data_IF_049694547885
#
_entry.id   IF_049694547885
#
_cell.length_a   1.000
_cell.length_b   1.000
_cell.length_c   1.000
_cell.angle_alpha   90.00
_cell.angle_beta   90.00
_cell.angle_gamma   90.00
#
_symmetry.space_group_name_H-M   'P 1'
#
loop_
_entity.id
_entity.type
_entity.pdbx_description
1 polymer ?
#
# COMPACT_ATOMS: atom_id res chain seq x y z
N UNK A 1 -25.59 19.12 19.31
CA UNK A 1 -27.32 18.39 19.71
C UNK A 1 -27.23 17.47 20.87
N UNK A 2 -26.14 17.36 21.14
CA UNK A 2 -25.81 16.04 22.11
C UNK A 2 -26.18 15.97 23.27
N UNK A 3 -26.07 17.18 24.24
CA UNK A 3 -26.55 17.45 25.37
C UNK A 3 -28.11 17.37 25.78
N UNK A 4 -29.34 17.40 25.58
CA UNK A 4 -30.28 17.47 25.34
C UNK A 4 -31.11 16.45 25.95
N UNK A 5 -30.40 15.14 25.12
CA UNK A 5 -31.19 13.67 25.24
C UNK A 5 -30.79 13.48 26.53
N UNK A 6 -29.59 13.04 26.94
CA UNK A 6 -29.16 13.00 28.72
C UNK A 6 -29.95 13.30 29.59
N UNK A 7 -30.11 15.21 29.56
CA UNK A 7 -30.78 15.56 30.65
C UNK A 7 -32.64 15.04 30.50
N UNK A 8 -33.18 14.80 29.74
CA UNK A 8 -34.66 14.14 29.05
C UNK A 8 -34.72 12.60 29.59
N UNK A 9 -33.90 11.70 29.64
CA UNK A 9 -33.74 10.41 30.15
C UNK A 9 -34.14 10.18 31.73
N UNK A 10 -32.84 10.92 32.16
CA UNK A 10 -33.05 11.33 33.66
C UNK A 10 -34.53 11.97 34.14
N UNK A 11 -35.15 12.63 33.91
CA UNK A 11 -35.91 13.69 33.92
C UNK A 11 -37.85 12.47 33.58
N UNK A 12 -37.35 11.75 32.93
CA UNK A 12 -38.53 10.30 32.48
C UNK A 12 -38.32 9.02 33.38
N UNK A 13 -37.18 9.08 33.93
CA UNK A 13 -37.10 7.68 35.08
C UNK A 13 -37.49 7.81 36.79
N UNK A 14 -37.87 9.60 36.39
CA UNK A 14 -38.37 9.75 38.28
C UNK A 14 -39.73 9.67 38.20
N UNK A 15 -40.33 9.67 37.34
CA UNK A 15 -41.80 10.03 37.01
C UNK A 15 -42.63 8.82 36.76
N UNK A 16 -41.96 7.63 35.99
CA UNK A 16 -43.11 6.46 35.40
C UNK A 16 -43.22 5.76 36.66
N UNK A 17 -43.92 5.01 36.99
CA UNK A 17 -44.11 3.67 37.81
C UNK A 17 -44.51 2.56 36.69
N UNK A 18 -43.38 2.54 35.86
CA UNK A 18 -43.90 1.28 34.76
C UNK A 18 -42.39 0.20 34.95
N UNK A 19 -43.41 -0.85 35.16
CA UNK A 19 -42.29 -1.95 35.50
C UNK A 19 -41.59 -2.52 34.13
N UNK A 20 -40.49 -2.40 33.83
CA UNK A 20 -39.95 -2.85 32.47
C UNK A 20 -40.06 -4.16 32.49
N UNK A 21 -40.26 -4.82 31.83
CA UNK A 21 -40.29 -6.63 31.46
C UNK A 21 -39.02 -6.99 31.41
N UNK A 22 -38.44 -7.76 32.58
CA UNK A 22 -36.82 -8.40 32.52
C UNK A 22 -36.88 -9.09 31.16
N UNK A 23 -35.33 -8.87 30.57
CA UNK A 23 -34.60 -9.98 29.98
C UNK A 23 -34.42 -11.10 30.67
N UNK A 24 -35.26 -12.59 30.38
CA UNK A 24 -34.99 -13.64 30.79
C UNK A 24 -33.51 -14.41 30.67
N UNK A 25 -32.66 -13.96 29.42
CA UNK A 25 -31.74 -15.14 29.19
C UNK A 25 -30.33 -13.85 28.66
N UNK A 26 -29.25 -14.38 28.83
CA UNK A 26 -28.21 -13.61 28.31
C UNK A 26 -28.30 -13.53 26.24
N UNK A 27 -29.24 -14.25 26.02
CA UNK A 27 -29.52 -13.96 24.25
C UNK A 27 -30.28 -13.09 24.27
N UNK A 28 -30.79 -12.51 25.16
CA UNK A 28 -31.79 -11.33 24.69
C UNK A 28 -31.21 -9.80 25.23
N UNK A 29 -30.11 -9.90 25.05
CA UNK A 29 -29.04 -8.65 24.90
C UNK A 29 -28.53 -8.48 23.73
N UNK A 30 -28.94 -7.01 23.34
CA UNK A 30 -28.48 -6.53 22.53
C UNK A 30 -27.04 -6.43 21.95
N UNK A 31 -25.92 -7.43 21.01
CA UNK A 31 -24.79 -7.59 21.06
C UNK A 31 -23.70 -5.94 20.85
N UNK A 32 -24.78 -4.80 20.64
CA UNK A 32 -23.76 -3.76 20.83
C UNK A 32 -24.33 -2.86 21.33
N UNK A 33 -24.19 -1.41 22.39
CA UNK A 33 -24.47 -0.43 23.06
C UNK A 33 -24.65 0.67 22.30
N UNK A 34 -24.72 1.07 20.77
CA UNK A 34 -24.47 1.81 19.83
C UNK A 34 -24.02 0.86 18.51
N UNK A 35 -25.45 2.03 17.86
CA UNK A 35 -25.16 2.06 16.04
C UNK A 35 -24.99 3.26 15.56
N UNK A 36 -24.41 3.46 14.71
CA UNK A 36 -24.35 4.81 14.19
C UNK A 36 -24.81 6.59 15.12
N UNK A 37 -24.05 6.34 16.15
CA UNK A 37 -24.55 7.14 17.09
C UNK A 37 -25.85 7.37 17.60
N UNK A 38 -26.77 6.42 17.36
CA UNK A 38 -27.74 6.41 18.02
C UNK A 38 -28.06 5.10 19.54
N UNK A 39 -28.55 5.63 20.29
CA UNK A 39 -28.19 4.65 21.59
C UNK A 39 -29.24 3.35 21.28
N UNK A 40 -29.03 2.26 21.16
CA UNK A 40 -29.69 1.06 20.88
C UNK A 40 -29.67 0.19 22.24
N UNK A 41 -29.79 0.85 23.01
CA UNK A 41 -29.71 -0.63 25.21
C UNK A 41 -30.67 -0.19 25.62
N UNK A 42 -30.85 -0.88 26.60
CA UNK A 42 -31.68 -0.80 27.69
C UNK A 42 -30.77 -0.55 29.15
N UNK A 43 -30.57 0.39 29.88
CA UNK A 43 -30.31 0.36 30.86
C UNK A 43 -31.33 -0.58 32.42
N UNK A 44 -30.81 -1.48 32.12
CA UNK A 44 -31.08 -2.32 33.03
C UNK A 44 -30.69 -2.10 34.73
N UNK A 45 -31.27 -1.32 35.69
CA UNK A 45 -30.82 -1.22 36.85
C UNK A 45 -32.06 -1.81 37.98
N UNK A 46 -31.10 -3.05 38.79
CA UNK A 46 -31.92 -4.13 39.70
C UNK A 46 -32.48 -2.73 40.69
N UNK A 47 -33.34 -3.30 41.15
CA UNK A 47 -34.10 -2.64 42.08
C UNK A 47 -33.95 -2.27 43.62
N UNK A 48 -32.72 -2.53 43.65
CA UNK A 48 -31.27 -1.48 44.60
C UNK A 48 -31.82 -1.54 45.79
N UNK A 49 -32.17 -2.42 46.66
CA UNK A 49 -32.45 -2.89 48.02
C UNK A 49 -33.50 -1.43 48.60
N UNK A 50 -33.72 -1.50 50.08
CA UNK A 50 -34.78 -0.43 50.83
C UNK A 50 -34.21 1.24 50.50
N UNK A 51 -32.60 1.18 50.54
CA UNK A 51 -32.07 2.23 50.66
C UNK A 51 -32.22 3.40 49.73
N UNK A 52 -32.79 4.65 49.76
CA UNK A 52 -32.96 5.40 48.82
C UNK A 52 -31.60 6.16 47.96
N UNK A 53 -30.88 6.21 49.15
CA UNK A 53 -29.07 6.83 48.99
C UNK A 53 -28.53 6.04 48.32
N UNK A 54 -28.46 4.41 48.52
CA UNK A 54 -27.67 3.84 47.53
C UNK A 54 -28.25 3.54 46.05
N UNK A 55 -29.89 3.60 46.05
CA UNK A 55 -30.56 3.88 44.38
C UNK A 55 -30.20 4.65 43.62
N UNK A 56 -30.03 5.86 43.88
CA UNK A 56 -29.59 7.19 43.62
C UNK A 56 -27.88 7.07 43.21
N UNK A 57 -27.50 6.81 43.48
CA UNK A 57 -25.75 6.31 43.56
C UNK A 57 -25.71 5.34 42.45
N UNK A 58 -26.35 3.85 42.62
CA UNK A 58 -25.86 2.91 41.89
C UNK A 58 -26.72 3.59 40.49
N UNK A 59 -27.61 4.14 40.25
CA UNK A 59 -28.34 4.45 38.70
C UNK A 59 -26.91 5.29 38.72
N UNK A 60 -26.84 6.21 38.97
CA UNK A 60 -25.52 7.62 38.61
C UNK A 60 -24.65 6.77 38.16
N UNK A 61 -24.12 5.63 38.88
CA UNK A 61 -22.57 4.92 38.30
C UNK A 61 -22.79 3.96 37.40
N UNK A 62 -24.04 3.54 37.17
CA UNK A 62 -24.39 2.99 35.82
C UNK A 62 -24.82 3.81 34.42
N UNK A 63 -25.20 5.17 34.82
CA UNK A 63 -25.40 5.84 34.31
C UNK A 63 -24.04 6.50 33.35
N UNK A 64 -22.97 6.77 35.05
CA UNK A 64 -22.10 7.38 34.07
C UNK A 64 -21.07 6.01 33.29
N UNK A 65 -20.85 4.33 33.92
CA UNK A 65 -20.47 3.95 32.99
C UNK A 65 -20.88 3.32 31.51
N UNK A 66 -22.27 3.37 31.55
CA UNK A 66 -23.06 3.31 29.92
C UNK A 66 -22.15 4.87 28.92
N UNK A 67 -22.29 5.91 29.97
CA UNK A 67 -22.18 7.11 28.95
C UNK A 67 -20.47 6.87 28.61
N UNK A 68 -19.62 6.64 29.36
CA UNK A 68 -18.51 6.42 29.28
C UNK A 68 -17.91 5.27 28.18
N UNK A 69 -18.86 4.21 28.09
CA UNK A 69 -18.95 3.40 27.00
C UNK A 69 -19.80 3.73 25.97
N UNK A 70 -20.24 4.75 25.96
CA UNK A 70 -20.79 5.05 24.97
C UNK A 70 -19.88 6.22 24.40
N UNK A 71 -19.34 6.95 24.73
CA UNK A 71 -17.92 7.56 24.45
C UNK A 71 -16.68 6.88 23.97
N UNK A 72 -15.97 5.58 24.11
CA UNK A 72 -15.71 4.64 23.45
C UNK A 72 -15.90 3.79 22.94
N UNK A 73 -17.32 4.23 22.12
CA UNK A 73 -17.62 3.68 20.81
C UNK A 73 -17.33 4.13 19.90
N UNK A 74 -16.04 3.42 18.90
CA UNK A 74 -15.60 3.56 18.04
C UNK A 74 -16.77 3.40 16.25
N UNK A 75 -16.78 4.35 15.60
CA UNK A 75 -17.83 4.07 14.31
C UNK A 75 -16.84 3.91 13.42
N UNK A 76 -16.87 2.30 13.18
CA UNK A 76 -15.82 1.86 11.87
C UNK A 76 -16.10 2.79 11.04
N UNK A 77 -15.58 3.93 10.64
CA UNK A 77 -15.44 4.76 9.61
C UNK A 77 -15.39 3.92 8.07
N UNK A 78 -15.94 3.55 7.72
CA UNK A 78 -15.49 2.85 5.55
C UNK A 78 -15.26 4.32 5.32
N UNK A 79 -13.61 4.31 5.43
CA UNK A 79 -12.88 5.17 5.00
C UNK A 79 -13.34 5.65 2.96
N UNK A 80 -14.40 6.07 2.64
CA UNK A 80 -14.59 6.19 1.11
C UNK A 80 -14.24 6.73 0.72
N UNK A 81 -12.68 6.08 0.10
CA UNK A 81 -11.54 6.73 -1.07
C UNK A 81 -10.52 5.48 -1.01
N UNK A 82 -10.71 4.57 0.52
CA UNK A 82 -9.77 3.66 0.25
C UNK A 82 -10.32 2.49 -0.27
N UNK A 83 -10.56 2.16 -1.17
CA UNK A 83 -10.89 0.95 -1.73
C UNK A 83 -9.30 0.24 -2.01
N UNK A 84 -8.64 -0.35 -0.56
CA UNK A 84 -7.90 -1.69 -1.21
C UNK A 84 -8.98 -1.91 -1.91
N UNK A 85 -8.65 -2.50 -3.19
CA UNK A 85 -9.63 -3.31 -4.25
C UNK A 85 -9.45 -4.56 -3.82
N UNK A 86 -10.03 -5.10 -2.69
CA UNK A 86 -10.32 -6.56 -2.34
C UNK A 86 -9.44 -7.51 -3.37
N UNK A 87 -8.35 -8.04 -3.60
CA UNK A 87 -8.09 -9.40 -4.45
C UNK A 87 -8.81 -10.30 -4.16
N UNK A 88 -9.58 -9.94 -5.35
CA UNK A 88 -10.77 -11.45 -5.11
C UNK A 88 -9.79 -12.46 -5.69
N UNK A 89 -10.04 -13.95 -5.16
CA UNK A 89 -9.22 -14.48 -5.22
C UNK A 89 -10.07 -16.01 -4.64
N UNK A 90 -9.80 -17.31 -5.33
CA UNK A 90 -10.20 -18.26 -5.22
C UNK A 90 -9.90 -18.72 -3.61
N UNK A 91 -11.30 -18.94 -3.07
CA UNK A 91 -11.48 -19.64 -1.64
C UNK A 91 -11.58 -21.21 -1.71
N UNK A 92 -10.77 -21.25 -0.47
CA UNK A 92 -10.53 -22.94 -0.03
C UNK A 92 -11.09 -23.10 1.62
N UNK A 93 -12.24 -24.06 1.83
CA UNK A 93 -12.86 -23.86 3.00
C UNK A 93 -12.06 -24.85 3.61
N UNK A 94 -12.80 -25.23 4.86
CA UNK A 94 -11.83 -26.89 5.98
C UNK A 94 -11.05 -27.07 5.89
N UNK A 95 -9.63 -26.29 5.30
CA UNK A 95 -8.20 -26.79 5.49
C UNK A 95 -7.97 -26.84 7.43
N UNK A 96 -7.75 -28.26 7.42
CA UNK A 96 -7.55 -28.79 8.54
C UNK A 96 -5.74 -27.87 9.55
N UNK A 97 -6.12 -27.90 10.47
CA UNK A 97 -5.17 -27.56 11.05
C UNK A 97 -3.30 -28.39 11.44
N UNK A 98 -2.43 -27.59 10.83
CA UNK A 98 -1.50 -27.99 11.09
C UNK A 98 -1.47 -28.65 9.81
N UNK A 99 -1.92 -28.53 8.94
CA UNK A 99 -1.93 -29.40 7.43
C UNK A 99 -1.47 -28.15 6.06
N UNK A 100 -0.07 -28.99 6.03
CA UNK A 100 0.94 -27.69 4.75
C UNK A 100 -0.91 -27.33 3.34
N UNK A 101 -0.40 -26.13 3.21
CA UNK A 101 -1.95 -25.15 2.44
C UNK A 101 -1.29 -25.81 0.94
N UNK A 102 0.23 -26.36 0.83
CA UNK A 102 0.30 -26.74 -0.57
C UNK A 102 0.54 -28.15 -0.93
N UNK A 103 -0.32 -28.89 0.35
CA UNK A 103 -0.75 -30.21 0.41
C UNK A 103 -1.57 -30.23 -1.08
N UNK A 104 -1.88 -31.50 -2.27
CA UNK A 104 -2.08 -31.50 -2.73
C UNK A 104 -4.00 -31.49 -3.55
N UNK A 105 -4.71 -31.26 -1.92
CA UNK A 105 -5.89 -30.88 -1.59
C UNK A 105 -6.40 -29.51 -1.25
N UNK A 106 -5.49 -28.63 -1.25
CA UNK A 106 -5.86 -26.96 -1.70
C UNK A 106 -5.43 -26.29 -1.92
N UNK A 107 -4.08 -25.77 -1.96
CA UNK A 107 -3.48 -25.06 -3.03
C UNK A 107 -2.43 -25.37 -3.65
N UNK A 108 -1.86 -25.57 -4.99
CA UNK A 108 -0.47 -25.59 -5.47
C UNK A 108 0.80 -24.94 -4.67
N UNK A 109 2.09 -25.26 -4.91
CA UNK A 109 3.09 -24.63 -4.15
C UNK A 109 3.02 -23.20 -5.28
N UNK A 110 2.42 -22.73 -5.69
CA UNK A 110 2.57 -21.35 -6.65
C UNK A 110 1.04 -21.34 -6.57
N UNK A 111 0.65 -19.97 -6.72
CA UNK A 111 -0.68 -19.09 -6.63
C UNK A 111 -0.19 -18.22 -8.03
N UNK A 112 -1.34 -18.32 -9.17
CA UNK A 112 -1.37 -17.58 -10.37
C UNK A 112 -2.14 -16.69 -10.31
N UNK A 113 -2.34 -15.69 -11.79
CA UNK A 113 -3.76 -15.07 -12.01
C UNK A 113 -4.35 -15.80 -11.97
N UNK A 114 -4.58 -17.34 -12.32
CA UNK A 114 -6.19 -18.08 -12.28
C UNK A 114 -6.53 -18.07 -10.42
N UNK A 115 -5.19 -18.03 -9.58
CA UNK A 115 -6.08 -18.05 -8.00
C UNK A 115 -6.29 -16.69 -7.49
N UNK A 116 -4.95 -15.53 -7.90
CA UNK A 116 -5.56 -14.46 -7.72
C UNK A 116 -5.36 -13.15 -8.83
N UNK A 117 -6.36 -13.26 -9.40
CA UNK A 117 -6.77 -12.23 -10.56
C UNK A 117 -6.08 -10.90 -10.62
N UNK A 118 -5.31 -10.76 -9.36
CA UNK A 118 -4.72 -8.83 -9.55
C UNK A 118 -3.31 -9.38 -10.11
N UNK A 119 -2.80 -11.00 -10.20
CA UNK A 119 -1.60 -11.10 -10.57
C UNK A 119 -1.66 -11.26 -11.80
N UNK A 120 -0.82 -10.34 -12.65
CA UNK A 120 -0.66 -10.31 -14.07
C UNK A 120 0.02 -11.93 -14.63
N UNK A 121 -0.90 -12.56 -16.11
CA UNK A 121 -0.44 -13.15 -17.00
C UNK A 121 -0.45 -12.49 -18.43
N UNK A 122 0.66 -12.21 -18.93
CA UNK A 122 0.51 -11.22 -20.55
C UNK A 122 1.57 -11.41 -20.57
N UNK A 123 1.75 -9.76 -22.03
CA UNK A 123 2.90 -9.32 -22.59
C UNK A 123 3.41 -8.39 -21.80
N UNK A 124 4.38 -7.71 -21.60
CA UNK A 124 5.34 -6.18 -21.68
C UNK A 124 5.79 -6.46 -23.14
N UNK A 125 6.27 -5.19 -23.70
CA UNK A 125 6.35 -4.68 -24.68
C UNK A 125 7.40 -3.57 -24.56
N UNK A 126 8.84 -4.05 -25.36
CA UNK A 126 9.67 -3.58 -25.26
C UNK A 126 10.56 -3.29 -27.02
N UNK A 127 10.52 -1.88 -27.29
CA UNK A 127 11.25 -1.76 -28.46
C UNK A 127 10.62 -2.29 -29.50
N UNK A 128 9.33 -2.43 -29.55
CA UNK A 128 8.65 -3.00 -30.45
C UNK A 128 8.42 -4.58 -30.65
N UNK A 129 9.20 -4.90 -29.49
CA UNK A 129 9.16 -6.34 -29.29
C UNK A 129 8.06 -6.84 -28.01
N UNK A 130 7.42 -8.26 -28.32
CA UNK A 130 6.63 -8.41 -26.86
C UNK A 130 7.37 -9.46 -26.66
N UNK A 131 7.34 -9.52 -25.25
CA UNK A 131 7.81 -10.68 -24.18
C UNK A 131 6.72 -11.19 -23.36
N UNK A 132 6.44 -12.31 -23.42
CA UNK A 132 5.50 -13.10 -21.79
C UNK A 132 6.32 -12.59 -20.81
N UNK A 133 5.26 -11.90 -19.94
CA UNK A 133 5.34 -12.32 -18.62
C UNK A 133 4.80 -12.59 -17.26
N UNK A 134 4.93 -13.44 -16.31
CA UNK A 134 4.00 -13.62 -15.37
C UNK A 134 4.76 -13.58 -13.69
N UNK A 135 3.39 -13.20 -13.19
CA UNK A 135 3.68 -13.10 -11.82
C UNK A 135 2.71 -14.20 -11.51
N UNK A 136 3.76 -14.85 -9.86
CA UNK A 136 3.00 -15.63 -9.22
C UNK A 136 3.56 -15.52 -7.64
N UNK A 137 2.48 -16.03 -6.56
CA UNK A 137 3.05 -16.06 -5.39
C UNK A 137 3.49 -17.32 -5.12
N UNK A 138 4.54 -17.75 -4.33
CA UNK A 138 4.92 -18.91 -3.68
C UNK A 138 4.45 -19.26 -2.49
N UNK A 139 4.20 -20.02 -2.37
CA UNK A 139 3.55 -20.59 -0.73
C UNK A 139 4.28 -22.11 -0.34
N UNK A 140 5.61 -21.44 0.06
CA UNK A 140 6.48 -22.73 0.52
C UNK A 140 6.18 -23.41 1.89
N UNK A 141 5.19 -24.58 2.23
CA UNK A 141 4.65 -25.27 3.10
C UNK A 141 4.12 -24.68 3.93
N UNK A 142 3.49 -23.57 4.03
CA UNK A 142 2.78 -22.37 4.96
C UNK A 142 1.63 -23.90 5.60
N UNK A 143 1.48 -23.23 6.80
CA UNK A 143 0.39 -24.35 7.63
C UNK A 143 -0.72 -23.45 7.77
N UNK A 144 -1.49 -23.58 7.78
CA UNK A 144 -2.53 -23.20 8.99
C UNK A 144 -3.44 -23.28 10.28
N UNK A 145 -2.35 -22.89 11.15
CA UNK A 145 -2.34 -22.85 12.72
C UNK A 145 -2.84 -21.97 13.47
N UNK A 146 -3.20 -22.61 14.99
CA UNK A 146 -3.86 -21.41 15.84
C UNK A 146 -2.88 -21.35 17.21
N UNK A 147 -3.66 -20.14 17.60
CA UNK A 147 -2.37 -20.22 19.17
C UNK A 147 -3.17 -20.07 20.08
N UNK A 148 -4.00 -21.14 21.13
CA UNK A 148 -4.49 -20.18 22.32
C UNK A 148 -3.73 -19.60 22.87
N UNK A 149 -2.50 -19.74 23.46
CA UNK A 149 -1.97 -19.13 24.76
C UNK A 149 -1.21 -17.91 24.06
N UNK A 150 -0.63 -17.40 23.10
CA UNK A 150 -0.17 -16.10 22.42
C UNK A 150 -1.08 -15.70 21.87
N UNK A 151 -2.14 -15.89 20.60
CA UNK A 151 -3.25 -15.31 20.02
C UNK A 151 -4.30 -15.40 20.20
N UNK A 152 -4.72 -16.11 21.15
CA UNK A 152 -5.98 -16.16 22.08
C UNK A 152 -7.22 -17.04 20.96
N UNK A 153 -6.48 -18.07 20.71
CA UNK A 153 -6.88 -19.19 19.58
C UNK A 153 -7.14 -18.21 18.27
N UNK A 154 -6.75 -17.26 17.86
CA UNK A 154 -7.20 -16.97 16.65
C UNK A 154 -6.03 -17.93 15.51
N UNK A 155 -6.77 -18.02 14.32
CA UNK A 155 -6.50 -19.06 13.62
C UNK A 155 -5.08 -17.90 12.58
N UNK A 156 -4.14 -18.34 11.80
CA UNK A 156 -3.03 -18.00 11.59
C UNK A 156 -2.29 -18.78 10.57
N UNK A 157 -1.32 -17.89 9.40
CA UNK A 157 -0.52 -18.44 8.75
C UNK A 157 1.06 -18.60 8.93
N UNK A 158 1.27 -20.15 9.18
CA UNK A 158 2.33 -20.67 9.70
C UNK A 158 3.33 -20.24 8.89
N UNK A 159 4.37 -19.75 8.26
CA UNK A 159 5.46 -19.24 7.41
C UNK A 159 6.79 -19.86 7.77
N UNK A 160 7.16 -20.73 8.93
CA UNK A 160 8.38 -21.47 9.60
C UNK A 160 9.37 -21.71 8.86
N UNK A 161 9.12 -22.39 7.52
CA UNK A 161 9.87 -23.34 6.89
C UNK A 161 10.81 -22.34 5.14
N UNK A 162 9.83 -21.09 5.49
CA UNK A 162 10.47 -20.16 4.39
C UNK A 162 9.41 -18.86 4.14
N UNK A 163 9.77 -18.15 3.98
CA UNK A 163 9.39 -16.91 3.63
C UNK A 163 8.32 -16.54 2.39
N UNK A 164 7.37 -15.92 2.36
CA UNK A 164 5.73 -16.29 1.31
C UNK A 164 7.07 -15.65 0.14
N UNK A 165 7.16 -15.63 -1.04
CA UNK A 165 7.70 -14.67 -2.33
C UNK A 165 6.57 -14.07 -3.80
N UNK A 166 6.81 -13.28 -3.97
CA UNK A 166 6.09 -12.79 -4.75
C UNK A 166 7.16 -13.24 -6.23
N UNK A 167 7.01 -13.29 -7.23
CA UNK A 167 8.07 -13.66 -8.42
C UNK A 167 7.46 -13.16 -9.34
N UNK A 168 8.29 -12.12 -10.38
CA UNK A 168 7.79 -11.74 -11.63
C UNK A 168 9.04 -12.44 -12.44
N UNK A 169 8.27 -13.39 -13.55
CA UNK A 169 9.09 -14.29 -14.14
C UNK A 169 8.93 -13.42 -15.90
N UNK A 170 9.77 -13.50 -16.19
CA UNK A 170 10.37 -13.48 -18.00
C UNK A 170 10.16 -15.05 -18.35
N UNK A 171 8.80 -15.03 -18.81
CA UNK A 171 8.25 -16.24 -19.36
C UNK A 171 9.05 -16.29 -20.63
N UNK A 172 9.34 -15.03 -21.69
CA UNK A 172 10.31 -15.27 -22.62
C UNK A 172 11.53 -14.14 -22.54
N UNK A 173 12.91 -15.13 -22.95
CA UNK A 173 14.21 -14.21 -22.66
C UNK A 173 13.79 -13.22 -22.65
N UNK A 174 14.06 -12.16 -21.73
CA UNK A 174 14.85 -11.13 -22.04
C UNK A 174 16.20 -10.89 -22.06
N UNK A 175 16.43 -10.63 -22.12
CA UNK A 175 17.74 -10.34 -23.08
C UNK A 175 19.00 -9.12 -23.85
N UNK A 176 17.61 -7.85 -23.96
CA UNK A 176 18.12 -6.43 -24.30
C UNK A 176 18.34 -5.99 -23.22
N UNK A 177 19.60 -4.85 -23.74
CA UNK A 177 20.11 -3.45 -23.31
C UNK A 177 19.53 -2.78 -22.66
N UNK A 178 19.52 -2.34 -21.55
CA UNK A 178 18.72 -1.39 -21.28
C UNK A 178 19.26 -0.01 -21.16
N UNK A 179 18.90 0.86 -21.19
CA UNK A 179 19.54 2.23 -20.85
C UNK A 179 18.63 2.81 -20.56
N UNK A 180 18.93 4.53 -19.95
CA UNK A 180 18.17 5.54 -19.35
C UNK A 180 17.34 6.22 -20.25
N UNK A 181 18.06 6.54 -21.88
CA UNK A 181 16.93 6.47 -22.71
C UNK A 181 16.09 5.30 -23.28
N UNK A 182 16.02 4.43 -23.12
CA UNK A 182 15.15 3.08 -23.53
C UNK A 182 15.32 2.22 -21.82
N UNK A 183 14.30 2.49 -21.12
CA UNK A 183 14.02 1.78 -19.72
C UNK A 183 13.01 0.92 -20.16
N UNK A 184 13.17 -0.10 -19.58
CA UNK A 184 12.46 -1.47 -19.52
C UNK A 184 11.14 -0.52 -18.27
N UNK A 185 9.79 -0.81 -18.52
CA UNK A 185 9.00 -0.39 -17.51
C UNK A 185 8.47 -1.85 -16.67
N UNK A 186 8.07 -1.87 -15.68
CA UNK A 186 7.40 -3.03 -15.14
C UNK A 186 7.00 -2.51 -13.93
N UNK A 187 5.89 -3.33 -13.14
CA UNK A 187 5.29 -2.78 -12.09
C UNK A 187 5.13 -4.16 -11.29
N UNK A 188 5.83 -3.73 -9.62
CA UNK A 188 6.15 -4.79 -8.84
C UNK A 188 5.17 -4.03 -7.72
N UNK A 189 4.31 -4.93 -7.36
CA UNK A 189 3.61 -4.50 -6.11
C UNK A 189 2.82 -3.07 -6.41
N UNK A 190 2.26 -2.87 -7.41
CA UNK A 190 1.32 -1.96 -7.95
C UNK A 190 1.92 -0.44 -8.09
N UNK A 191 3.74 -0.32 -8.10
CA UNK A 191 4.85 0.55 -8.19
C UNK A 191 5.45 0.52 -9.73
N UNK A 192 5.19 1.47 -10.39
CA UNK A 192 6.13 1.29 -11.49
C UNK A 192 7.76 1.43 -11.25
N UNK A 193 8.47 0.46 -12.04
CA UNK A 193 10.25 0.39 -12.11
C UNK A 193 10.40 0.61 -13.76
N UNK A 194 11.30 1.75 -13.88
CA UNK A 194 12.04 1.81 -14.58
C UNK A 194 13.40 1.54 -14.75
N UNK A 195 13.56 0.29 -15.48
CA UNK A 195 14.95 -0.20 -15.31
C UNK A 195 15.44 0.06 -16.80
N UNK A 196 16.48 0.52 -16.23
CA UNK A 196 17.53 1.08 -16.93
C UNK A 196 18.98 0.21 -17.42
N UNK A 197 19.11 -0.78 -16.41
CA UNK A 197 20.08 -1.80 -16.17
C UNK A 197 19.89 -2.84 -15.21
N UNK A 198 20.55 -4.06 -15.76
CA UNK A 198 20.82 -5.08 -15.10
C UNK A 198 22.02 -6.00 -15.49
N UNK A 199 22.42 -6.87 -13.93
CA UNK A 199 23.32 -7.98 -13.83
C UNK A 199 23.19 -9.06 -12.77
N UNK A 200 24.15 -9.55 -12.29
CA UNK A 200 23.89 -10.77 -11.87
C UNK A 200 22.88 -11.28 -10.46
N UNK A 201 23.16 -9.71 -9.78
CA UNK A 201 22.36 -9.66 -8.44
C UNK A 201 22.05 -8.18 -8.51
N UNK A 202 21.66 -7.94 -9.15
CA UNK A 202 21.03 -6.07 -9.03
C UNK A 202 20.62 -5.56 -10.23
N UNK A 203 19.71 -4.46 -10.11
CA UNK A 203 19.36 -3.87 -11.09
C UNK A 203 19.16 -2.53 -11.24
N UNK A 204 19.33 -1.57 -11.98
CA UNK A 204 19.33 -0.08 -12.08
C UNK A 204 17.86 0.52 -12.77
N UNK A 205 17.59 1.01 -11.40
CA UNK A 205 16.07 2.15 -11.96
C UNK A 205 16.22 3.00 -11.64
N UNK A 206 15.33 4.18 -12.51
CA UNK A 206 15.09 5.63 -12.26
C UNK A 206 14.26 5.71 -10.93
N UNK A 207 14.53 6.53 -10.26
CA UNK A 207 13.73 7.02 -9.14
C UNK A 207 13.51 8.26 -8.89
N UNK A 208 12.22 8.86 -8.21
CA UNK A 208 11.88 10.10 -8.15
C UNK A 208 10.62 10.17 -9.13
N UNK A 209 9.90 11.61 -9.37
CA UNK A 209 9.17 11.44 -10.25
C UNK A 209 9.35 11.78 -11.50
N UNK A 210 8.55 10.64 -12.54
CA UNK A 210 8.93 10.46 -13.80
C UNK A 210 7.69 10.92 -15.01
N UNK A 211 7.83 11.49 -15.91
CA UNK A 211 6.34 12.12 -16.43
C UNK A 211 7.60 12.74 -17.85
N UNK A 212 6.21 12.81 -18.88
CA UNK A 212 6.92 14.26 -19.95
C UNK A 212 6.57 15.34 -19.41
N UNK A 213 7.25 16.25 -19.53
CA UNK A 213 7.52 17.46 -19.48
C UNK A 213 6.99 18.44 -20.57
N UNK A 214 6.34 19.63 -20.50
CA UNK A 214 6.47 20.49 -22.06
C UNK A 214 6.50 21.83 -21.18
N UNK A 215 5.93 23.00 -21.98
CA UNK A 215 6.22 24.55 -21.90
C UNK A 215 4.85 24.63 -20.95
N UNK A 216 3.44 23.60 -20.97
CA UNK A 216 2.82 23.71 -20.09
C UNK A 216 2.50 22.82 -19.23
N UNK A 217 2.57 21.81 -19.65
CA UNK A 217 2.46 20.28 -18.90
C UNK A 217 3.64 20.31 -17.73
N UNK A 218 4.43 20.40 -17.06
CA UNK A 218 4.97 20.12 -15.67
C UNK A 218 5.20 18.45 -15.22
N UNK A 219 6.38 18.34 -15.16
CA UNK A 219 6.84 17.50 -14.32
C UNK A 219 7.33 17.91 -12.58
N UNK A 220 5.86 17.40 -11.75
CA UNK A 220 5.74 17.78 -10.42
C UNK A 220 6.67 16.40 -9.29
N UNK A 221 7.55 17.38 -8.78
CA UNK A 221 8.23 16.45 -7.66
C UNK A 221 8.33 17.47 -6.42
N UNK A 222 7.73 17.19 -5.68
CA UNK A 222 7.29 17.73 -4.35
C UNK A 222 6.63 18.84 -3.88
N UNK A 223 7.37 20.57 -3.37
CA UNK A 223 6.83 21.66 -3.90
C UNK A 223 7.43 22.09 -5.36
N UNK A 224 7.94 21.33 -5.96
CA UNK A 224 8.28 22.09 -7.23
C UNK A 224 8.19 21.03 -8.57
N UNK A 225 7.57 22.41 -9.65
CA UNK A 225 6.97 21.84 -11.46
C UNK A 225 8.22 21.91 -11.87
N UNK A 226 8.35 21.19 -12.90
CA UNK A 226 9.83 21.35 -14.02
C UNK A 226 9.27 21.17 -15.56
N UNK A 227 8.81 22.74 -16.18
CA UNK A 227 8.59 22.62 -17.27
C UNK A 227 9.58 22.62 -18.29
N UNK A 228 9.29 21.66 -19.56
CA UNK A 228 10.28 21.88 -20.95
C UNK A 228 10.48 22.97 -21.98
N UNK A 229 11.39 24.11 -21.71
CA UNK A 229 11.28 25.40 -22.29
C UNK A 229 11.79 25.71 -23.67
N UNK A 230 12.50 24.83 -24.06
CA UNK A 230 13.41 24.85 -25.66
C UNK A 230 14.47 23.62 -25.36
N UNK A 231 14.20 23.05 -27.17
CA UNK A 231 14.54 21.47 -26.66
C UNK A 231 15.24 21.88 -28.23
N UNK A 232 16.66 21.19 -27.72
CA UNK A 232 17.91 20.75 -29.41
C UNK A 232 18.58 19.32 -29.47
N UNK A 233 18.85 19.23 -30.40
CA UNK A 233 19.19 17.90 -30.85
C UNK A 233 20.40 17.23 -29.90
N UNK A 234 20.80 18.31 -29.10
CA UNK A 234 21.46 17.83 -27.83
C UNK A 234 21.80 18.01 -26.35
N UNK A 235 20.23 18.99 -26.26
CA UNK A 235 19.68 19.87 -25.08
C UNK A 235 18.38 19.97 -24.64
N UNK A 236 18.26 19.91 -23.54
CA UNK A 236 16.62 20.32 -23.45
C UNK A 236 16.76 21.71 -22.05
N UNK A 237 16.79 22.50 -21.91
CA UNK A 237 16.88 23.31 -21.21
C UNK A 237 15.01 23.57 -20.11
N UNK A 238 15.36 23.45 -19.17
CA UNK A 238 13.79 23.36 -17.89
C UNK A 238 13.70 24.62 -17.15
N UNK A 239 12.29 25.78 -17.36
CA UNK A 239 11.95 25.94 -16.15
C UNK A 239 11.78 25.71 -14.59
N UNK A 240 12.16 25.68 -13.94
CA UNK A 240 11.91 25.35 -12.17
C UNK A 240 10.56 26.21 -11.86
N UNK A 241 9.79 25.99 -11.44
CA UNK A 241 9.22 26.77 -10.41
C UNK A 241 8.63 25.98 -9.07
N UNK A 242 7.79 27.10 -8.61
CA UNK A 242 7.22 26.36 -7.04
C UNK A 242 5.71 26.19 -7.46
N UNK A 243 5.27 25.65 -6.60
CA UNK A 243 4.17 24.86 -6.70
C UNK A 243 2.81 26.61 -7.56
N UNK A 244 3.45 27.41 -7.01
CA UNK A 244 2.11 28.55 -7.65
C UNK A 244 2.71 29.20 -8.76
N UNK A 245 3.42 28.45 -9.71
CA UNK A 245 4.00 29.14 -10.59
C UNK A 245 5.06 30.26 -10.75
N UNK A 246 5.58 30.78 -9.42
CA UNK A 246 6.85 31.07 -9.62
C UNK A 246 7.84 31.34 -10.02
N UNK A 247 8.98 31.68 -10.78
CA UNK A 247 9.92 30.77 -11.48
C UNK A 247 11.14 30.80 -10.36
N UNK A 248 11.57 29.71 -9.80
CA UNK A 248 13.02 29.39 -8.95
C UNK A 248 14.33 29.68 -10.15
N UNK A 249 14.21 28.96 -11.10
CA UNK A 249 15.66 28.96 -12.31
C UNK A 249 15.11 27.77 -13.33
N UNK A 250 16.38 28.45 -14.28
CA UNK A 250 16.42 27.84 -15.54
C UNK A 250 17.44 26.83 -15.65
N UNK A 251 17.72 25.30 -16.18
CA UNK A 251 18.86 24.60 -16.01
C UNK A 251 18.79 24.41 -17.36
N UNK A 252 19.94 23.80 -17.71
CA UNK A 252 19.87 23.29 -19.42
C UNK A 252 20.40 21.46 -18.73
N UNK A 253 20.32 20.71 -19.65
CA UNK A 253 20.38 19.52 -19.92
C UNK A 253 21.39 19.28 -20.83
N UNK A 254 22.72 19.04 -20.98
CA UNK A 254 23.06 18.40 -22.35
C UNK A 254 23.16 17.53 -22.15
N UNK A 255 23.46 16.68 -23.42
CA UNK A 255 23.60 15.57 -24.03
C UNK A 255 21.75 14.58 -23.88
N UNK A 256 21.64 13.40 -24.62
CA UNK A 256 20.73 12.79 -24.97
C UNK A 256 19.76 12.50 -23.79
N UNK A 257 20.54 12.21 -22.78
CA UNK A 257 20.53 11.16 -21.50
C UNK A 257 21.23 11.72 -20.41
N UNK A 258 21.37 13.29 -20.19
CA UNK A 258 22.21 14.11 -19.47
C UNK A 258 21.85 14.37 -18.08
N UNK A 259 21.92 14.56 -17.07
CA UNK A 259 21.51 15.13 -16.07
C UNK A 259 22.02 16.35 -15.47
N UNK A 260 21.45 17.46 -14.59
CA UNK A 260 21.99 18.48 -13.99
C UNK A 260 21.04 18.83 -12.31
N UNK A 261 22.02 19.23 -11.78
CA UNK A 261 21.18 19.47 -10.22
C UNK A 261 20.98 21.07 -10.48
N UNK A 262 19.71 21.47 -9.77
CA UNK A 262 19.37 21.98 -9.31
C UNK A 262 20.06 23.09 -8.42
N UNK A 263 20.18 24.58 -8.40
CA UNK A 263 20.80 25.48 -7.84
C UNK A 263 20.40 26.15 -6.78
N UNK A 264 18.75 26.39 -7.17
CA UNK A 264 18.24 27.10 -6.02
C UNK A 264 17.19 26.20 -5.38
N UNK A 265 16.29 25.60 -5.62
CA UNK A 265 15.75 24.80 -4.68
C UNK A 265 16.38 24.16 -3.49
N UNK A 266 15.43 23.96 -2.54
CA UNK A 266 15.59 23.40 -0.92
C UNK A 266 14.32 22.17 -0.64
N UNK A 267 15.34 21.03 -1.25
CA UNK A 267 16.25 20.22 -1.25
C UNK A 267 16.59 20.57 -2.68
N UNK A 268 17.83 20.69 -2.66
CA UNK A 268 18.31 20.39 -4.25
C UNK A 268 17.83 19.36 -4.93
N UNK A 269 17.10 19.92 -6.28
CA UNK A 269 16.80 18.30 -6.95
C UNK A 269 18.11 17.89 -8.17
N UNK A 270 18.02 16.44 -8.56
CA UNK A 270 18.44 16.95 -10.02
C UNK A 270 17.20 16.50 -11.18
N UNK A 271 17.16 16.83 -11.92
CA UNK A 271 16.87 16.79 -13.35
C UNK A 271 17.79 15.91 -14.26
N UNK A 272 17.28 14.51 -14.90
CA UNK A 272 18.00 13.83 -15.68
C UNK A 272 16.83 13.39 -16.94
N UNK A 273 17.32 14.32 -17.91
CA UNK A 273 16.58 13.64 -19.18
C UNK A 273 16.72 12.38 -19.82
N UNK A 274 15.66 11.87 -20.31
CA UNK A 274 15.35 10.33 -20.70
C UNK A 274 15.33 10.65 -22.10
N UNK A 275 14.55 11.51 -22.94
CA UNK A 275 14.01 11.67 -24.26
C UNK A 275 13.69 13.42 -24.48
N UNK A 276 13.84 13.66 -25.95
CA UNK A 276 13.26 14.89 -26.16
C UNK A 276 12.23 15.02 -27.34
N UNK A 277 11.67 15.49 -27.89
CA UNK A 277 10.97 15.72 -28.99
C UNK A 277 10.59 17.06 -28.56
N UNK A 278 11.30 17.09 -29.87
CA UNK A 278 11.47 18.84 -30.43
C UNK A 278 11.30 19.66 -31.90
N UNK A 279 10.57 20.52 -32.17
CA UNK A 279 10.46 21.23 -33.65
C UNK A 279 11.85 21.90 -33.81
N UNK A 280 12.38 21.67 -35.33
CA UNK A 280 13.74 23.21 -35.77
C UNK A 280 13.61 24.18 -35.23
N UNK A 281 12.49 24.51 -34.57
CA UNK A 281 12.71 25.94 -33.80
C UNK A 281 13.03 25.59 -32.14
N UNK A 282 13.30 24.67 -31.99
CA UNK A 282 13.70 24.35 -30.65
C UNK A 282 12.04 24.29 -29.76
N UNK A 283 11.09 24.36 -30.17
CA UNK A 283 9.45 24.24 -29.53
C UNK A 283 9.63 22.67 -29.10
N UNK A 284 9.27 22.88 -27.64
CA UNK A 284 9.41 21.30 -27.57
C UNK A 284 7.99 20.72 -27.13
N UNK A 285 8.08 19.68 -27.98
CA UNK A 285 6.39 18.49 -27.75
C UNK A 285 6.43 18.09 -26.80
N UNK A 286 7.68 17.65 -26.07
CA UNK A 286 7.33 17.04 -24.69
C UNK A 286 8.91 16.57 -24.68
N UNK A 287 9.29 16.43 -23.31
CA UNK A 287 10.88 15.72 -23.02
C UNK A 287 10.43 14.89 -21.89
N UNK A 288 10.34 13.41 -22.11
CA UNK A 288 10.28 12.61 -20.82
C UNK A 288 11.80 13.04 -20.44
N UNK A 289 11.22 12.77 -18.18
CA UNK A 289 12.50 13.01 -17.40
C UNK A 289 12.31 12.42 -16.21
N UNK A 290 13.17 12.27 -15.51
CA UNK A 290 12.90 12.18 -14.15
C UNK A 290 13.32 13.49 -13.08
N UNK A 291 12.72 13.70 -12.04
CA UNK A 291 12.92 14.41 -11.04
C UNK A 291 13.09 14.05 -10.12
N UNK A 292 14.23 14.12 -9.28
CA UNK A 292 14.44 13.37 -7.94
C UNK A 292 15.05 14.57 -6.75
N UNK A 293 15.22 14.20 -5.38
CA UNK A 293 16.49 14.88 -5.30
C UNK A 293 17.89 14.46 -5.43
N UNK A 294 19.18 15.20 -4.99
CA UNK A 294 19.89 15.51 -5.99
C UNK A 294 20.78 13.81 -5.50
N UNK A 295 21.26 13.90 -6.82
CA UNK A 295 22.40 12.30 -6.90
C UNK A 295 20.89 11.23 -6.79
N UNK A 296 20.14 11.05 -6.59
CA UNK A 296 18.94 10.26 -6.22
C UNK A 296 17.93 9.90 -7.52
N UNK A 297 18.88 10.22 -8.38
CA UNK A 297 17.28 9.73 -9.70
C UNK A 297 17.49 8.40 -10.56
N UNK A 298 18.63 7.91 -9.70
CA UNK A 298 19.02 6.13 -10.13
C UNK A 298 18.79 5.88 -9.06
N UNK A 299 18.51 4.62 -8.79
CA UNK A 299 18.88 3.71 -7.67
C UNK A 299 19.12 2.45 -8.38
N UNK A 300 20.46 1.52 -7.57
CA UNK A 300 20.37 0.28 -7.48
C UNK A 300 19.82 -0.35 -6.69
N UNK A 301 19.02 -1.51 -6.80
CA UNK A 301 18.23 -2.00 -6.19
C UNK A 301 19.19 -3.84 -6.43
N UNK A 302 19.92 -4.03 -5.12
CA UNK A 302 20.34 -5.45 -4.90
C UNK A 302 19.76 -6.65 -4.39
N UNK A 303 20.56 -7.52 -4.47
CA UNK A 303 19.60 -8.93 -3.73
C UNK A 303 19.75 -8.46 -2.62
N UNK A 304 18.72 -8.36 -1.62
CA UNK A 304 18.40 -8.54 -0.56
C UNK A 304 18.32 -7.50 0.60
N UNK A 305 18.70 -5.82 -1.03
CA UNK A 305 17.92 -4.60 -0.52
C UNK A 305 16.27 -4.75 -0.01
N UNK A 306 15.97 -4.17 0.84
CA UNK A 306 14.63 -3.90 1.22
C UNK A 306 13.52 -3.47 -0.31
N UNK A 307 12.46 -3.51 -0.50
CA UNK A 307 11.59 -3.07 -1.53
C UNK A 307 11.29 -1.85 -1.18
N UNK A 308 11.14 -0.65 -1.68
CA UNK A 308 10.75 0.54 -1.07
C UNK A 308 9.69 0.93 -0.30
N UNK A 309 9.61 1.16 1.24
CA UNK A 309 8.51 1.62 1.95
C UNK A 309 8.19 0.42 2.71
N UNK A 310 9.11 -0.39 2.52
CA UNK A 310 8.87 -1.97 3.67
C UNK A 310 10.26 -1.95 3.99
N UNK A 311 10.07 -3.27 5.12
CA UNK A 311 11.35 -3.50 5.69
C UNK A 311 10.83 -5.42 5.68
N UNK A 312 9.33 -5.56 4.87
CA UNK A 312 8.95 -6.53 5.40
C UNK A 312 9.46 -7.70 4.01
N UNK A 313 9.60 -7.35 2.72
CA UNK A 313 9.98 -7.82 1.78
C UNK A 313 11.27 -6.96 1.12
N UNK A 314 12.04 -8.21 0.28
CA UNK A 314 13.42 -8.25 0.28
C UNK A 314 13.26 -8.35 -1.14
N UNK A 315 14.34 -8.04 -2.14
CA UNK A 315 14.79 -7.84 -3.49
C UNK A 315 15.76 -9.18 -3.32
N UNK A 316 15.10 -10.73 -4.88
CA UNK A 316 16.26 -11.41 -5.26
C UNK A 316 15.92 -11.74 -6.66
N UNK A 317 17.20 -11.50 -7.04
CA UNK A 317 17.10 -10.99 -8.52
C UNK A 317 18.05 -12.16 -9.32
N UNK A 318 17.25 -13.11 -10.28
CA UNK A 318 17.84 -13.93 -10.99
C UNK A 318 18.25 -13.74 -12.26
N UNK A 319 19.35 -13.52 -12.68
CA UNK A 319 20.15 -13.24 -14.05
C UNK A 319 20.46 -14.29 -14.52
N UNK A 320 20.30 -15.30 -15.30
CA UNK A 320 21.40 -16.73 -16.21
C UNK A 320 21.73 -16.26 -17.61
N UNK A 321 22.45 -16.52 -17.87
CA UNK A 321 23.28 -15.99 -19.24
C UNK A 321 23.31 -14.57 -19.60
N UNK A 322 23.37 -13.86 -18.77
CA UNK A 322 22.96 -12.03 -18.93
C UNK A 322 22.24 -11.86 -19.22
N UNK A 323 20.85 -12.50 -18.94
CA UNK A 323 19.01 -12.44 -19.44
C UNK A 323 18.68 -12.04 -17.72
N UNK A 324 17.49 -11.24 -17.50
CA UNK A 324 16.94 -11.02 -16.78
C UNK A 324 16.04 -12.14 -17.06
N UNK A 325 16.05 -13.36 -15.87
CA UNK A 325 14.99 -14.50 -15.78
C UNK A 325 13.98 -14.03 -15.07
N UNK A 326 14.52 -13.47 -13.37
CA UNK A 326 13.23 -13.41 -12.81
C UNK A 326 13.62 -12.10 -11.80
N UNK A 327 12.57 -11.14 -10.98
CA UNK A 327 12.78 -10.61 -10.22
C UNK A 327 11.57 -11.26 -8.72
N UNK A 328 12.01 -11.33 -7.93
CA UNK A 328 11.39 -11.94 -6.92
C UNK A 328 11.30 -10.70 -5.64
N UNK A 329 10.27 -11.07 -4.79
CA UNK A 329 10.43 -10.08 -3.60
C UNK A 329 10.01 -11.35 -2.75
N UNK A 330 10.88 -11.25 -1.54
CA UNK A 330 11.25 -12.63 -0.66
C UNK A 330 10.37 -11.80 0.78
N UNK A 331 9.30 -12.43 1.06
CA UNK A 331 9.05 -12.05 2.63
C UNK A 331 9.71 -12.50 3.68
N UNK A 332 10.23 -11.03 4.82
CA UNK A 332 10.69 -11.32 5.63
C UNK A 332 10.11 -11.67 6.93
N UNK A 333 10.31 -12.56 7.67
CA UNK A 333 9.47 -12.51 9.19
C UNK A 333 10.22 -11.64 10.13
N UNK A 334 9.28 -10.70 10.28
CA UNK A 334 9.48 -9.34 10.98
C UNK A 334 10.33 -9.38 12.45
N UNK A 335 10.34 -10.79 12.92
CA UNK A 335 10.61 -11.38 14.37
C UNK A 335 10.65 -12.67 13.98
N UNK A 336 11.82 -13.52 15.16
CA UNK A 336 12.16 -14.92 15.14
C UNK A 336 10.93 -15.64 15.94
N UNK A 337 10.14 -14.62 16.52
CA UNK A 337 9.28 -14.87 18.08
C UNK A 337 7.46 -15.05 17.39
N UNK A 338 7.69 -14.59 16.00
CA UNK A 338 6.27 -14.35 15.06
C UNK A 338 6.08 -14.65 13.68
N UNK A 339 6.08 -16.33 13.48
CA UNK A 339 5.54 -16.63 12.15
C UNK A 339 4.26 -16.17 11.64
N UNK A 340 3.59 -15.73 12.30
CA UNK A 340 2.10 -15.54 12.35
C UNK A 340 1.73 -14.60 11.06
N UNK A 341 1.15 -14.64 9.80
CA UNK A 341 0.32 -14.12 9.13
C UNK A 341 -1.22 -14.21 9.41
#
# INVERSE_FOLDING_TARGET
MKKIIASLLAALMVVAPVAPALAKTFGDFPGFLSVDGTADYYIVVGTGGVNPAGLASDIAGAIDIATRLAEVSYTTVRVTGAVTGGVEGKEVDDIPFNTAINDTNYFGSELTATHVPALIRGEIEFEGNKYSVAEKIVVPGAQVNHDKDVLNGSVYLNLQNAGLKYVYDFVTDFNKPLSVDSPLSITLFGREFLITNYSSNKFTALTGSVGTATATQPVTYGNYKVYATLGGTNFCQFKVTDLNDNPIETVTVFGATGSVDTTKTTPKLTIRLISVAALQDGTVVGAKIVVGPKGEVEKDYNDGDYFPGTDLWKFDIEVTDNKLDKIILEYQTPNETYYYL
#
